data_IF_454742447822
#
_entry.id   IF_454742447822
#
_cell.length_a   1.000
_cell.length_b   1.000
_cell.length_c   1.000
_cell.angle_alpha   90.00
_cell.angle_beta   90.00
_cell.angle_gamma   90.00
#
_symmetry.space_group_name_H-M   'P 1'
#
loop_
_entity.id
_entity.type
_entity.pdbx_description
1 polymer ?
#
# COMPACT_ATOMS: atom_id res chain seq x y z
N UNK A 1 -8.47 -9.40 -2.25
CA UNK A 1 -9.29 -7.98 -1.76
C UNK A 1 -9.05 -7.25 -2.89
N UNK A 2 -9.41 -5.35 -2.91
CA UNK A 2 -9.29 -4.81 -3.84
C UNK A 2 -8.13 -4.17 -3.92
N UNK A 3 -7.69 -3.85 -5.18
CA UNK A 3 -6.66 -2.69 -5.23
C UNK A 3 -6.71 -1.49 -4.74
N UNK A 4 -7.72 -0.73 -4.78
CA UNK A 4 -7.86 0.51 -3.48
C UNK A 4 -7.58 0.16 -1.98
N UNK A 5 -8.39 -1.06 -1.61
CA UNK A 5 -7.38 -1.57 -0.58
C UNK A 5 -5.92 -1.35 -0.12
N UNK A 6 -4.98 -2.34 -1.19
CA UNK A 6 -3.68 -2.57 -0.90
C UNK A 6 -3.50 -1.08 -1.65
N UNK A 7 -3.82 -0.30 -1.83
CA UNK A 7 -2.63 1.14 -1.81
C UNK A 7 -2.99 1.96 -1.00
N UNK A 8 -4.79 2.23 -0.46
CA UNK A 8 -4.74 3.61 0.77
C UNK A 8 -4.41 2.98 1.92
N UNK A 9 -4.15 1.40 2.24
CA UNK A 9 -4.52 0.93 3.30
C UNK A 9 -2.68 0.92 3.94
N UNK A 10 -1.84 0.50 3.08
CA UNK A 10 -0.38 1.09 3.60
C UNK A 10 0.00 2.32 3.57
N UNK A 11 -0.54 3.19 2.65
CA UNK A 11 -0.45 4.63 2.81
C UNK A 11 -0.66 5.40 3.92
N UNK A 12 -2.37 5.17 4.48
CA UNK A 12 -3.01 5.63 5.87
C UNK A 12 -1.58 5.19 6.56
N UNK A 13 -1.36 4.04 6.89
CA UNK A 13 -0.53 3.37 7.97
C UNK A 13 0.75 4.07 7.89
N UNK A 14 1.59 4.00 6.86
CA UNK A 14 2.62 4.81 6.64
C UNK A 14 2.46 6.33 7.50
N UNK A 15 1.51 6.73 6.48
CA UNK A 15 1.26 8.15 7.14
C UNK A 15 1.13 8.38 8.86
N UNK A 16 0.61 7.70 9.11
CA UNK A 16 0.21 7.99 10.84
C UNK A 16 1.37 7.00 11.75
N UNK A 17 2.53 6.12 11.01
CA UNK A 17 3.29 5.63 12.01
C UNK A 17 4.41 6.80 11.62
N UNK A 18 4.84 7.36 10.48
CA UNK A 18 5.89 8.45 10.18
C UNK A 18 5.36 10.11 10.25
N UNK A 19 5.85 9.98 11.73
CA UNK A 19 5.39 11.51 12.28
C UNK A 19 6.18 12.43 12.71
N UNK A 20 6.75 13.74 12.80
CA UNK A 20 7.38 14.50 12.93
C UNK A 20 8.97 14.53 12.24
N UNK A 21 10.12 14.49 12.28
CA UNK A 21 11.23 14.20 11.58
C UNK A 21 11.17 13.21 10.76
N UNK A 22 10.38 12.43 10.29
CA UNK A 22 10.46 10.85 9.87
C UNK A 22 9.25 11.13 8.95
N UNK A 23 7.94 12.25 8.93
CA UNK A 23 7.00 11.91 8.03
C UNK A 23 8.32 12.40 6.17
N UNK A 24 6.85 11.21 5.22
CA UNK A 24 6.50 11.67 4.18
C UNK A 24 6.42 12.37 3.69
N UNK A 25 6.95 12.92 2.42
CA UNK A 25 6.01 14.05 1.25
C UNK A 25 4.55 13.48 0.86
N UNK A 26 4.00 14.15 0.92
CA UNK A 26 2.61 13.58 -0.11
C UNK A 26 2.78 12.55 -1.12
N UNK A 27 3.61 13.37 -2.32
CA UNK A 27 4.48 12.58 -3.11
C UNK A 27 4.64 11.12 -3.12
N UNK A 28 5.79 11.17 -1.83
CA UNK A 28 6.38 10.13 -1.24
C UNK A 28 5.21 8.54 -0.01
N UNK A 29 4.00 9.36 -0.34
CA UNK A 29 3.09 8.59 0.34
C UNK A 29 2.18 7.89 -1.16
N UNK A 30 2.28 8.70 -2.42
CA UNK A 30 1.56 8.30 -3.17
C UNK A 30 2.60 6.90 -3.93
N UNK A 31 3.63 7.11 -3.41
CA UNK A 31 4.79 5.80 -3.99
C UNK A 31 4.63 4.85 -2.96
N UNK A 32 4.35 4.78 -1.84
CA UNK A 32 3.68 3.78 -0.72
C UNK A 32 2.82 3.17 -0.99
N UNK A 33 1.06 3.99 -1.62
CA UNK A 33 0.72 3.58 -2.23
C UNK A 33 0.47 2.74 -3.31
N UNK A 34 1.66 3.10 -4.42
CA UNK A 34 1.30 2.47 -5.31
C UNK A 34 2.39 1.46 -5.44
N UNK A 35 3.66 1.00 -4.67
CA UNK A 35 4.09 -0.28 -3.78
C UNK A 35 2.73 -1.11 -3.53
N UNK A 36 1.98 -0.99 -2.81
CA UNK A 36 0.73 -1.57 -2.23
C UNK A 36 0.20 -2.32 -3.26
N UNK A 37 -0.12 -1.64 -4.61
CA UNK A 37 -1.15 -1.75 -5.44
C UNK A 37 -0.20 -2.69 -6.83
N UNK A 38 1.25 -2.39 -6.47
CA UNK A 38 1.85 -2.89 -7.51
C UNK A 38 1.36 -4.18 -7.94
N UNK A 39 1.49 -5.32 -7.17
CA UNK A 39 1.35 -6.59 -7.61
C UNK A 39 0.01 -6.78 -8.37
N UNK A 40 -1.35 -6.07 -8.43
CA UNK A 40 -2.20 -6.06 -8.95
C UNK A 40 -2.03 -5.48 -10.64
N UNK A 41 -1.00 -4.54 -10.45
CA UNK A 41 -0.86 -3.33 -11.52
C UNK A 41 -0.20 -3.85 -12.59
N UNK A 42 0.65 -5.06 -11.88
CA UNK A 42 1.92 -6.14 -12.72
C UNK A 42 1.59 -6.48 -13.74
N UNK A 43 0.40 -7.57 -12.54
CA UNK A 43 0.21 -8.99 -13.41
C UNK A 43 -1.97 -8.76 -12.90
N UNK A 44 -2.45 -8.17 -13.81
CA UNK A 44 -4.06 -7.77 -13.44
C UNK A 44 -4.60 -9.03 -13.84
N UNK A 45 -5.33 -9.52 -12.56
CA UNK A 45 -6.45 -10.85 -12.62
C UNK A 45 -7.76 -10.03 -11.94
N UNK A 46 -8.70 -10.94 -12.52
CA UNK A 46 -10.31 -11.23 -12.21
C UNK A 46 -11.01 -12.33 -11.39
N UNK A 47 -10.02 -13.32 -11.27
CA UNK A 47 -10.21 -14.74 -10.66
C UNK A 47 -9.06 -15.25 -10.03
N UNK A 48 -9.62 -15.83 -8.91
CA UNK A 48 -8.38 -16.70 -7.59
C UNK A 48 -8.09 -16.77 -7.85
N UNK A 49 -8.40 -18.14 -9.26
CA UNK A 49 -7.03 -19.06 -9.48
C UNK A 49 -6.18 -17.87 -10.00
N UNK A 50 -6.32 -17.41 -11.07
CA UNK A 50 -5.59 -16.22 -11.39
C UNK A 50 -4.45 -15.35 -10.59
N UNK A 51 -4.59 -15.15 -9.34
CA UNK A 51 -4.24 -14.50 -8.55
C UNK A 51 -3.01 -15.73 -7.60
N UNK A 52 -3.48 -16.90 -8.03
CA UNK A 52 -2.72 -18.13 -7.20
C UNK A 52 -1.48 -18.20 -8.01
N UNK A 53 -1.67 -17.93 -9.23
CA UNK A 53 -0.73 -19.01 -10.55
C UNK A 53 0.01 -17.13 -10.47
N UNK A 54 -0.39 -15.51 -10.34
CA UNK A 54 0.54 -14.85 -10.86
C UNK A 54 1.73 -14.42 -10.64
N UNK A 55 2.68 -14.21 -11.11
CA UNK A 55 4.24 -14.17 -10.63
C UNK A 55 4.13 -12.59 -9.62
N UNK A 56 3.47 -11.91 -9.88
CA UNK A 56 3.62 -10.62 -8.89
C UNK A 56 2.85 -10.94 -7.53
N UNK A 57 2.61 -11.80 -7.58
CA UNK A 57 2.01 -12.20 -5.76
C UNK A 57 2.80 -13.06 -5.26
N UNK A 58 3.80 -13.16 -5.16
CA UNK A 58 4.85 -14.15 -4.83
C UNK A 58 5.86 -13.31 -3.77
N UNK A 59 6.78 -13.61 -2.85
CA UNK A 59 8.11 -13.44 -2.23
C UNK A 59 9.16 -13.11 -3.36
N UNK A 60 9.43 -13.68 -4.30
CA UNK A 60 10.07 -13.21 -5.26
C UNK A 60 10.07 -11.94 -5.92
N UNK A 61 8.62 -11.85 -6.43
CA UNK A 61 8.23 -10.67 -6.97
C UNK A 61 8.63 -9.64 -5.92
N UNK A 62 8.09 -9.66 -4.73
CA UNK A 62 8.69 -8.77 -3.30
C UNK A 62 9.79 -8.04 -3.35
N UNK A 63 10.54 -9.67 -3.41
CA UNK A 63 12.24 -9.33 -3.62
C UNK A 63 12.85 -8.56 -4.80
N UNK A 64 13.03 -8.64 -5.35
CA UNK A 64 12.73 -7.95 -7.57
C UNK A 64 12.18 -6.46 -6.66
N UNK A 65 11.21 -6.30 -6.30
CA UNK A 65 10.79 -4.68 -6.20
C UNK A 65 11.15 -3.78 -5.13
N UNK A 66 11.89 -4.90 -4.26
CA UNK A 66 12.38 -4.01 -3.06
C UNK A 66 13.93 -4.13 -3.39
N UNK A 67 14.86 -4.39 -3.99
CA UNK A 67 15.67 -4.48 -4.84
C UNK A 67 15.85 -3.23 -5.66
N UNK A 68 14.81 -3.10 -6.51
CA UNK A 68 14.55 -2.22 -7.17
C UNK A 68 14.24 -0.20 -6.23
N UNK A 69 13.70 -0.53 -5.54
CA UNK A 69 13.99 0.45 -4.97
C UNK A 69 15.02 1.13 -3.63
N UNK A 70 15.79 -0.06 -3.75
CA UNK A 70 17.14 0.02 -3.00
C UNK A 70 17.70 0.65 -4.36
N UNK A 71 18.11 0.33 -5.62
CA UNK A 71 18.92 0.52 -6.54
C UNK A 71 18.25 2.01 -6.53
N UNK A 72 17.09 2.44 -6.52
CA UNK A 72 16.31 3.98 -6.71
C UNK A 72 17.42 4.75 -5.70
N UNK A 73 17.10 4.48 -4.32
CA UNK A 73 17.58 5.21 -3.05
C UNK A 73 19.26 4.98 -3.40
N UNK A 74 19.68 4.60 -3.75
CA UNK A 74 21.34 3.93 -4.06
C UNK A 74 21.57 5.15 -4.96
N UNK A 75 21.10 5.33 -6.41
CA UNK A 75 20.96 6.21 -7.70
C UNK A 75 20.49 8.09 -7.31
N UNK A 76 19.49 7.99 -6.30
CA UNK A 76 18.34 8.74 -6.16
C UNK A 76 19.20 9.20 -4.89
N UNK A 77 19.55 9.51 -3.88
CA UNK A 77 20.18 9.44 -2.45
C UNK A 77 19.23 10.27 -1.97
N UNK A 78 19.37 11.73 -2.72
CA UNK A 78 18.61 13.05 -2.18
C UNK A 78 17.22 13.19 -1.89
N UNK A 79 16.52 12.49 -2.94
CA UNK A 79 14.93 12.34 -3.05
C UNK A 79 14.30 10.89 -2.43
N UNK A 80 14.91 9.82 -2.47
CA UNK A 80 14.61 8.43 -1.94
C UNK A 80 15.25 7.92 -0.48
N UNK A 81 14.74 8.59 0.36
CA UNK A 81 15.32 8.73 1.68
C UNK A 81 15.08 7.13 2.18
N UNK A 82 15.57 6.26 2.96
CA UNK A 82 15.49 4.70 3.73
C UNK A 82 14.34 4.51 3.78
N UNK A 83 13.31 5.47 4.26
CA UNK A 83 12.14 5.51 4.90
C UNK A 83 11.36 5.05 3.82
N UNK A 84 11.44 5.44 3.11
CA UNK A 84 10.44 5.53 1.36
C UNK A 84 10.63 4.05 1.10
N UNK A 85 12.07 3.86 0.82
CA UNK A 85 12.33 2.15 0.34
C UNK A 85 11.42 1.01 1.24
N UNK A 86 11.07 1.07 3.01
CA UNK A 86 11.13 0.48 3.76
C UNK A 86 9.51 0.65 3.69
N UNK A 87 9.05 1.78 3.34
CA UNK A 87 7.63 2.48 3.65
C UNK A 87 7.09 1.12 2.43
N UNK A 88 7.65 1.30 1.44
CA UNK A 88 7.07 0.74 0.02
C UNK A 88 7.37 -1.05 -0.43
N UNK A 89 8.48 -1.35 0.34
CA UNK A 89 8.61 -2.78 0.52
C UNK A 89 7.41 -3.33 1.35
N UNK A 90 7.18 -2.80 2.55
CA UNK A 90 6.34 -3.00 4.00
C UNK A 90 4.76 -2.98 2.90
N UNK A 91 4.53 -1.78 1.88
CA UNK A 91 3.54 -1.84 1.53
C UNK A 91 2.98 -3.05 0.24
N UNK A 92 4.09 -3.28 0.02
CA UNK A 92 3.82 -4.63 -1.01
C UNK A 92 3.83 -5.66 -0.15
N UNK A 93 4.44 -6.17 1.05
CA UNK A 93 4.36 -7.00 1.95
C UNK A 93 2.75 -6.92 2.28
N UNK A 94 2.18 -5.93 2.89
CA UNK A 94 1.17 -5.77 3.27
C UNK A 94 -0.44 -6.24 1.98
N UNK A 95 0.35 -5.97 0.86
CA UNK A 95 -0.61 -6.61 -0.27
C UNK A 95 -0.83 -8.17 0.00
N UNK A 96 0.79 -8.59 0.22
CA UNK A 96 0.55 -9.77 -0.13
C UNK A 96 -0.09 -10.60 0.98
N UNK A 97 -0.09 -10.08 2.34
CA UNK A 97 -0.57 -10.57 3.67
C UNK A 97 -2.16 -10.24 3.29
N UNK A 98 -2.80 -9.14 2.89
CA UNK A 98 -4.17 -9.15 2.49
C UNK A 98 -4.71 -10.13 1.92
N UNK A 99 -4.08 -10.73 0.86
CA UNK A 99 -4.76 -11.51 0.03
C UNK A 99 -4.02 -13.08 0.08
N UNK A 100 -3.23 -13.10 1.02
CA UNK A 100 -3.02 -14.35 2.02
C UNK A 100 -4.23 -15.27 2.73
N UNK A 101 -4.75 -13.63 3.20
CA UNK A 101 -6.01 -13.91 4.05
C UNK A 101 -7.73 -13.60 3.87
N UNK A 102 -7.24 -13.07 2.34
CA UNK A 102 -8.52 -13.03 1.16
C UNK A 102 -8.52 -14.38 0.25
N UNK A 103 -8.14 -15.67 0.28
CA UNK A 103 -8.57 -16.56 -0.19
C UNK A 103 -7.19 -17.56 -0.91
N UNK A 104 -6.05 -16.60 -0.13
CA UNK A 104 -4.34 -17.69 0.20
C UNK A 104 -3.55 -17.14 -1.39
N UNK A 105 -2.34 -17.51 -1.45
CA UNK A 105 -1.35 -17.00 -2.81
C UNK A 105 -0.75 -18.15 -2.69
N UNK A 106 0.28 -18.03 -4.01
CA UNK A 106 1.24 -18.76 -3.83
C UNK A 106 2.37 -18.07 -3.47
N UNK A 107 3.35 -17.80 -2.06
CA UNK A 107 4.13 -17.39 -1.81
C UNK A 107 5.40 -17.55 -2.88
N UNK A 108 6.14 -18.72 -3.40
CA UNK A 108 6.54 -18.56 -4.31
C UNK A 108 6.68 -19.26 -5.53
N UNK A 109 5.55 -18.40 -6.09
CA UNK A 109 5.24 -18.25 -7.72
C UNK A 109 6.36 -17.22 -8.12
N UNK A 110 6.23 -17.55 -9.76
CA UNK A 110 6.28 -19.05 -10.35
C UNK A 110 7.15 -20.67 -10.41
N UNK A 111 8.03 -20.00 -8.86
CA UNK A 111 8.69 -21.24 -8.81
C UNK A 111 7.87 -22.46 -7.88
N UNK A 112 7.09 -22.49 -7.02
CA UNK A 112 6.36 -23.20 -6.33
C UNK A 112 5.02 -23.37 -7.38
N UNK A 113 4.00 -23.80 -6.76
CA UNK A 113 2.95 -24.47 -6.85
C UNK A 113 2.10 -24.83 -5.61
N UNK A 114 2.00 -24.75 -4.52
CA UNK A 114 1.38 -24.78 -3.58
C UNK A 114 0.91 -23.34 -2.80
N UNK A 115 -0.21 -22.98 -3.00
CA UNK A 115 -1.07 -22.07 -2.56
C UNK A 115 -1.33 -21.72 -1.14
N UNK A 116 -0.92 -20.98 -0.63
CA UNK A 116 -1.50 -21.21 0.86
C UNK A 116 -1.95 -20.04 1.09
N UNK A 117 -2.75 -19.65 2.37
CA UNK A 117 -3.65 -19.06 2.56
C UNK A 117 -5.25 -19.89 2.94
N UNK A 118 -6.01 -18.65 3.65
CA UNK A 118 -7.38 -19.42 4.32
C UNK A 118 -8.46 -17.98 4.15
N UNK A 119 -9.40 -18.18 3.66
CA UNK A 119 -10.38 -17.23 3.29
C UNK A 119 -10.90 -16.61 4.80
N UNK A 120 -10.53 -16.01 5.21
CA UNK A 120 -10.22 -15.35 6.81
C UNK A 120 -11.26 -13.70 6.47
N UNK A 121 -11.36 -13.16 5.36
CA UNK A 121 -12.08 -12.12 5.20
C UNK A 121 -12.80 -12.17 4.25
N UNK A 122 -14.58 -12.57 4.24
CA UNK A 122 -15.21 -11.77 3.17
C UNK A 122 -15.68 -11.25 2.28
N UNK A 123 -16.03 -11.77 1.12
CA UNK A 123 -15.60 -10.91 -0.11
C UNK A 123 -16.95 -9.56 -0.03
N UNK A 124 -17.50 -10.31 0.84
CA UNK A 124 -18.59 -9.18 0.64
C UNK A 124 -18.32 -7.91 1.79
N UNK A 125 -17.68 -8.11 2.48
CA UNK A 125 -16.74 -6.68 3.43
C UNK A 125 -15.51 -6.40 2.80
N UNK A 126 -15.09 -6.37 1.33
CA UNK A 126 -14.47 -5.85 0.05
C UNK A 126 -14.69 -4.22 -0.18
N UNK A 127 -15.69 -4.28 -0.77
CA UNK A 127 -16.15 -2.90 -1.25
C UNK A 127 -16.35 -2.03 0.09
N UNK A 128 -16.99 -2.52 1.03
CA UNK A 128 -16.98 -1.50 2.44
C UNK A 128 -16.05 -1.40 3.00
N UNK A 129 -14.94 -2.19 2.77
CA UNK A 129 -13.29 -1.91 3.20
C UNK A 129 -12.58 -0.36 2.78
N UNK A 130 -13.06 -1.24 1.41
CA UNK A 130 -12.47 0.45 0.01
C UNK A 130 -13.24 1.38 0.35
N UNK A 131 -14.51 1.39 0.70
CA UNK A 131 -15.41 2.31 1.35
C UNK A 131 -14.96 3.44 2.33
N UNK A 132 -14.18 2.63 3.16
CA UNK A 132 -14.05 3.13 4.46
C UNK A 132 -12.51 3.75 3.93
N UNK A 133 -11.72 3.15 3.64
CA UNK A 133 -10.25 3.45 3.00
C UNK A 133 -10.24 5.13 2.45
N UNK A 134 -11.07 4.93 1.55
CA UNK A 134 -11.03 6.27 0.55
C UNK A 134 -11.82 7.32 1.44
N UNK A 135 -12.51 7.27 1.96
CA UNK A 135 -13.15 8.16 3.66
C UNK A 135 -11.84 8.53 4.18
N UNK A 136 -11.48 7.62 4.48
CA UNK A 136 -10.57 7.49 5.30
C UNK A 136 -9.45 8.66 5.27
N UNK A 137 -8.95 8.59 4.03
CA UNK A 137 -7.80 9.08 3.24
C UNK A 137 -8.18 10.86 2.76
N UNK A 138 -9.78 10.86 2.22
CA UNK A 138 -10.17 12.14 2.22
C UNK A 138 -9.83 12.90 3.36
N UNK A 139 -11.06 12.53 4.81
CA UNK A 139 -10.76 13.18 5.94
C UNK A 139 -9.41 13.08 6.26
N UNK A 140 -8.51 12.33 6.17
CA UNK A 140 -7.02 12.57 6.77
C UNK A 140 -6.34 13.86 5.67
N UNK A 141 -6.36 13.73 4.10
CA UNK A 141 -5.08 14.68 3.77
C UNK A 141 -5.98 15.86 3.04
N UNK A 142 -7.20 16.02 3.50
CA UNK A 142 -8.06 17.26 2.54
C UNK A 142 -8.77 17.65 3.71
N UNK A 143 -10.05 17.04 4.64
CA UNK A 143 -10.99 17.75 4.92
C UNK A 143 -10.35 18.37 6.75
N UNK A 144 -9.57 17.55 7.37
CA UNK A 144 -8.85 18.35 8.77
C UNK A 144 -7.90 18.75 8.94
N UNK A 145 -6.59 18.82 7.68
CA UNK A 145 -6.34 19.58 7.22
C UNK A 145 -6.92 21.12 6.95
N UNK A 146 -7.46 20.75 5.82
CA UNK A 146 -8.27 22.14 5.94
C UNK A 146 -9.24 22.88 6.92
N UNK A 147 -9.76 22.29 7.57
CA UNK A 147 -10.54 23.02 8.92
C UNK A 147 -9.14 23.53 9.66
N UNK A 148 -8.18 22.93 9.89
CA UNK A 148 -6.60 23.50 10.67
C UNK A 148 -6.70 24.70 10.35
N UNK A 149 -6.53 25.25 8.78
CA UNK A 149 -6.36 25.98 8.21
C UNK A 149 -7.53 27.22 8.13
N UNK A 150 -8.69 27.31 8.20
CA UNK A 150 -9.88 27.92 8.28
C UNK A 150 -9.45 28.60 9.64
N UNK A 151 -9.55 27.77 10.81
CA UNK A 151 -9.53 27.87 11.89
C UNK A 151 -8.29 28.94 12.54
N UNK A 152 -7.35 28.44 12.03
CA UNK A 152 -6.28 29.55 12.07
C UNK A 152 -6.03 31.10 11.51
N UNK A 153 -7.08 31.13 10.39
CA UNK A 153 -7.42 32.51 9.79
C UNK A 153 -7.93 33.28 10.90
N UNK A 154 -9.25 32.56 11.50
CA UNK A 154 -10.17 33.19 11.77
C UNK A 154 -9.77 33.54 13.21
N UNK A 155 -8.78 33.10 13.72
CA UNK A 155 -7.97 33.61 15.25
C UNK A 155 -6.75 34.59 14.89
N UNK A 156 -6.60 35.43 14.05
CA UNK A 156 -5.57 36.16 13.59
C UNK A 156 -6.32 37.84 12.95
N UNK A 157 -7.84 37.35 12.86
CA UNK A 157 -8.71 38.94 12.53
C UNK A 157 -9.15 38.94 13.46
N UNK A 158 -8.81 38.81 14.94
CA UNK A 158 -9.53 39.47 16.49
C UNK A 158 -8.23 39.72 16.98
#
# INVERSE_FOLDING_TARGET
MNTVTHGLAPLLIAHACLRGKGRLSGKQLVVVGLCGAAPDLLDPHLTLTARQTSWSHGLPAWVGMTLVLILVAIVWKDRCPKRLVLAGSLAYLFHLFCDAIAGGINWLSPFGKLPWGEYWFPVILWTPTDVVLVLATYFVFRAIPGWKHARSISKKTV
#
